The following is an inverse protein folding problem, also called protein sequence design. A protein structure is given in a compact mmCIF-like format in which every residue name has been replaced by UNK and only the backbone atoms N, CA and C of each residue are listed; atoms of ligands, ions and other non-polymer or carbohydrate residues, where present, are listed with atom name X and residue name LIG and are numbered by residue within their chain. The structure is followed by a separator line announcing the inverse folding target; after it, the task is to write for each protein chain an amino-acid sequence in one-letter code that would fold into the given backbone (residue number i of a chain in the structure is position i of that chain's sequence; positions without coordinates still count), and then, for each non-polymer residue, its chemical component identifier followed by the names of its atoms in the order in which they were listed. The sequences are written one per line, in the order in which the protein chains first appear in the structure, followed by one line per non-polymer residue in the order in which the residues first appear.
data_IF_331140897537
#
_entry.id   IF_331140897537
#
_cell.length_a   1.000
_cell.length_b   1.000
_cell.length_c   1.000
_cell.angle_alpha   90.00
_cell.angle_beta   90.00
_cell.angle_gamma   90.00
#
_symmetry.space_group_name_H-M   'P 1'
#
loop_
_entity.id
_entity.type
_entity.pdbx_description
1 polymer ?
#
# COMPACT_ATOMS: atom_id res chain seq x y z
N UNK A 1 -24.24 4.97 1.16
CA UNK A 1 -24.73 3.77 0.45
C UNK A 1 -23.66 3.04 0.77
N UNK A 2 -23.92 1.76 1.79
CA UNK A 2 -22.35 1.12 2.10
C UNK A 2 -22.18 0.31 1.04
N UNK A 3 -21.25 0.39 0.25
CA UNK A 3 -20.53 -0.08 -0.70
C UNK A 3 -19.97 -1.48 -0.61
N UNK A 4 -19.47 -1.63 0.82
CA UNK A 4 -18.45 -2.74 1.15
C UNK A 4 -19.02 -3.59 1.81
N UNK A 5 -20.49 -3.27 1.98
CA UNK A 5 -21.54 -4.21 3.53
C UNK A 5 -21.14 -5.40 3.41
N UNK A 6 -21.05 -6.36 4.40
CA UNK A 6 -20.52 -7.61 4.25
C UNK A 6 -19.30 -8.66 3.41
N UNK A 7 -18.61 -7.17 3.00
CA UNK A 7 -17.38 -7.74 2.57
C UNK A 7 -15.97 -7.72 3.56
N UNK A 8 -14.77 -8.08 2.82
CA UNK A 8 -13.70 -8.34 3.41
C UNK A 8 -12.34 -8.00 3.12
N UNK A 9 -11.66 -7.06 3.79
CA UNK A 9 -10.27 -6.53 2.75
C UNK A 9 -9.30 -6.68 4.06
N UNK A 10 -8.04 -7.23 3.45
CA UNK A 10 -6.74 -7.22 3.91
C UNK A 10 -5.67 -6.08 3.34
N UNK A 11 -5.48 -5.74 4.06
CA UNK A 11 -4.08 -4.49 4.51
C UNK A 11 -2.89 -4.76 4.63
N UNK A 12 -2.24 -4.55 4.33
CA UNK A 12 -0.47 -4.55 4.81
C UNK A 12 -0.18 -3.25 4.93
N UNK A 13 0.43 -2.93 6.26
CA UNK A 13 0.78 -1.41 6.61
C UNK A 13 -0.09 -0.83 6.95
N UNK A 14 -1.25 -1.49 8.26
CA UNK A 14 -2.29 -1.44 8.49
C UNK A 14 -2.14 0.19 9.77
N UNK A 15 -1.05 -0.38 10.42
CA UNK A 15 -1.07 0.41 11.81
C UNK A 15 -1.38 2.06 11.77
N UNK A 16 -0.95 2.64 11.01
CA UNK A 16 -0.94 4.11 10.97
C UNK A 16 -1.23 4.57 9.12
N UNK A 17 -0.77 5.98 8.95
CA UNK A 17 -0.84 6.30 7.92
C UNK A 17 -1.86 5.82 6.58
N UNK A 18 -1.40 5.89 5.10
CA UNK A 18 -2.33 5.44 4.17
C UNK A 18 -3.62 3.88 4.96
N UNK A 19 -3.16 2.76 5.89
CA UNK A 19 -3.01 1.54 5.55
C UNK A 19 -4.42 1.80 6.54
N UNK A 20 -3.97 2.88 7.58
CA UNK A 20 -4.91 2.71 8.53
C UNK A 20 -6.64 3.60 8.03
N UNK A 21 -5.85 4.70 7.55
CA UNK A 21 -7.28 5.07 6.39
C UNK A 21 -8.04 4.42 5.96
N UNK A 22 -7.10 3.84 4.98
CA UNK A 22 -8.29 2.70 3.93
C UNK A 22 -8.93 1.62 4.75
N UNK A 23 -8.62 1.40 5.94
CA UNK A 23 -9.38 0.34 6.85
C UNK A 23 -10.17 0.88 7.65
N UNK A 24 -10.32 2.30 8.02
CA UNK A 24 -11.33 3.04 8.75
C UNK A 24 -12.05 3.50 7.69
N UNK A 25 -12.19 3.88 6.50
CA UNK A 25 -13.19 4.17 5.57
C UNK A 25 -13.69 2.87 5.09
N UNK A 26 -12.99 1.85 4.46
CA UNK A 26 -13.82 0.60 4.34
C UNK A 26 -14.75 0.35 5.34
N UNK A 27 -14.63 0.46 6.58
CA UNK A 27 -15.26 -0.31 7.59
C UNK A 27 -16.79 1.28 7.85
N UNK A 28 -16.31 2.15 7.71
CA UNK A 28 -17.16 3.23 7.47
C UNK A 28 -18.19 2.67 6.29
N UNK A 29 -18.06 2.10 5.34
CA UNK A 29 -18.83 1.70 4.41
C UNK A 29 -19.05 -0.01 4.15
N UNK A 30 -19.11 -0.57 5.34
CA UNK A 30 -19.49 -2.05 5.95
C UNK A 30 -18.62 -3.24 6.36
N UNK A 31 -17.33 -2.68 5.82
CA UNK A 31 -16.34 -3.93 5.08
C UNK A 31 -15.70 -4.60 6.75
N UNK A 32 -15.29 -5.62 6.64
CA UNK A 32 -14.19 -6.23 8.13
C UNK A 32 -13.01 -6.12 7.65
N UNK A 33 -12.23 -6.52 8.86
CA UNK A 33 -10.81 -5.65 7.93
C UNK A 33 -9.95 -6.62 8.44
N UNK A 34 -8.62 -7.67 7.52
CA UNK A 34 -7.50 -8.26 7.95
C UNK A 34 -6.81 -7.05 7.57
N UNK A 35 -5.85 -6.99 8.93
CA UNK A 35 -4.65 -6.04 8.70
C UNK A 35 -3.52 -7.03 9.25
N UNK A 36 -1.99 -6.61 8.78
CA UNK A 36 -0.85 -6.44 9.15
C UNK A 36 -0.19 -5.58 9.16
N UNK A 37 0.83 -5.52 10.41
CA UNK A 37 2.14 -4.24 10.24
C UNK A 37 3.06 -5.05 10.61
N UNK A 38 4.39 -4.81 10.59
CA UNK A 38 5.50 -5.10 11.20
C UNK A 38 5.60 -4.76 12.83
N UNK A 39 5.20 -3.46 13.19
CA UNK A 39 5.32 -2.42 14.12
C UNK A 39 6.95 -2.60 14.52
N UNK A 40 7.47 -2.68 13.51
CA UNK A 40 9.39 -2.44 13.99
C UNK A 40 9.54 -1.43 13.30
N UNK A 41 10.42 -1.21 13.94
CA UNK A 41 12.29 0.03 13.19
C UNK A 41 12.06 -0.58 11.73
N UNK A 42 12.31 -0.03 11.14
CA UNK A 42 12.90 -0.45 9.79
C UNK A 42 14.41 -0.40 10.06
N UNK A 43 15.83 -0.92 9.54
CA UNK A 43 16.88 -1.13 9.74
C UNK A 43 17.35 0.73 8.95
N UNK A 44 16.64 1.09 7.85
CA UNK A 44 17.49 1.80 7.28
C UNK A 44 16.89 3.12 6.51
N UNK A 45 15.49 3.27 7.20
CA UNK A 45 14.75 4.36 7.34
C UNK A 45 15.07 5.67 7.89
N UNK A 46 14.59 6.91 8.41
CA UNK A 46 14.51 8.04 9.15
C UNK A 46 13.49 8.31 10.59
N UNK A 47 12.24 8.08 9.41
CA UNK A 47 10.68 8.32 10.29
C UNK A 47 11.01 7.02 10.86
N UNK A 48 9.81 7.58 12.10
CA UNK A 48 9.32 6.82 13.07
C UNK A 48 8.72 5.32 12.87
N UNK A 49 8.75 4.18 13.47
CA UNK A 49 8.28 3.16 13.03
C UNK A 49 7.05 3.18 13.01
N UNK A 50 5.51 2.56 13.20
CA UNK A 50 4.66 2.05 13.85
C UNK A 50 5.38 0.86 14.92
N UNK A 51 4.37 1.07 15.82
CA UNK A 51 3.86 0.45 17.30
C UNK A 51 2.97 -0.35 17.53
N UNK A 52 3.06 -1.34 18.34
CA UNK A 52 2.24 -2.72 18.51
C UNK A 52 0.50 -1.29 19.07
N UNK A 53 0.69 -0.55 19.77
CA UNK A 53 -0.12 0.69 19.92
C UNK A 53 -0.42 1.22 19.03
N UNK A 54 0.02 1.77 17.97
CA UNK A 54 -0.92 2.40 16.69
C UNK A 54 -1.49 1.20 15.80
N UNK A 55 -1.45 -0.07 15.99
CA UNK A 55 -2.00 -0.99 15.62
C UNK A 55 -3.52 -1.59 16.56
N UNK A 56 -2.98 -1.16 17.36
CA UNK A 56 -3.84 -1.81 18.64
C UNK A 56 -5.20 0.02 18.41
N UNK A 57 -5.02 0.85 17.99
CA UNK A 57 -5.40 2.03 17.70
C UNK A 57 -6.44 2.07 16.17
N UNK A 58 -5.34 1.54 15.23
CA UNK A 58 -6.24 0.94 14.33
C UNK A 58 -7.45 -0.10 14.17
N UNK A 59 -7.16 -0.88 15.15
CA UNK A 59 -8.12 -2.00 15.24
C UNK A 59 -9.47 -1.09 16.00
N UNK A 60 -9.29 -0.37 16.78
CA UNK A 60 -10.38 0.41 17.61
C UNK A 60 -11.11 1.55 16.98
N UNK A 61 -10.05 2.00 15.85
CA UNK A 61 -10.86 3.11 14.42
C UNK A 61 -11.44 2.53 13.84
N UNK A 62 -11.43 1.35 13.29
CA UNK A 62 -12.03 -0.02 12.35
C UNK A 62 -13.75 0.06 13.02
N UNK A 63 -12.95 -0.88 14.31
CA UNK A 63 -14.69 -0.95 15.24
C UNK A 63 -15.30 0.52 15.33
N UNK A 64 -14.91 1.50 15.90
CA UNK A 64 -15.35 2.72 15.96
C UNK A 64 -16.69 2.90 15.13
N UNK A 65 -16.08 2.98 13.61
CA UNK A 65 -16.35 3.21 12.52
C UNK A 65 -17.53 1.41 11.92
N UNK A 66 -17.63 0.91 12.83
CA UNK A 66 -18.89 0.13 12.65
C UNK A 66 -18.55 -1.50 11.74
N UNK A 67 -16.72 -1.29 11.70
CA UNK A 67 -16.28 -2.84 11.36
C UNK A 67 -16.12 -3.76 12.18
N UNK A 68 -15.52 -4.67 11.85
CA UNK A 68 -14.60 -5.73 12.31
C UNK A 68 -13.28 -5.80 12.03
N UNK A 69 -12.27 -6.05 12.68
CA UNK A 69 -10.58 -6.16 12.70
C UNK A 69 -9.59 -7.41 13.02
N UNK A 70 -9.50 -7.54 12.33
CA UNK A 70 -8.54 -8.93 12.78
C UNK A 70 -6.61 -8.48 12.70
N UNK A 71 -6.82 -7.52 13.53
CA UNK A 71 -5.17 -6.97 13.45
C UNK A 71 -3.70 -7.64 14.15
N UNK A 72 -3.20 -8.28 13.21
CA UNK A 72 -1.58 -8.42 13.96
C UNK A 72 -0.54 -7.91 13.39
N UNK A 73 0.42 -8.45 14.52
CA UNK A 73 1.55 -7.96 14.03
C UNK A 73 2.15 -8.90 12.84
N UNK A 74 2.68 -9.03 11.77
CA UNK A 74 3.56 -9.43 10.80
C UNK A 74 4.55 -8.21 10.20
N UNK A 75 5.53 -9.27 9.75
CA UNK A 75 6.31 -8.94 8.49
C UNK A 75 6.32 -9.09 7.30
N UNK A 76 5.53 -8.62 6.32
CA UNK A 76 5.89 -8.72 4.53
C UNK A 76 6.89 -9.39 4.56
N UNK A 77 7.97 -9.67 4.76
CA UNK A 77 9.17 -10.23 4.39
C UNK A 77 8.90 -11.81 4.58
N UNK A 78 8.05 -12.09 6.12
CA UNK A 78 7.67 -13.56 6.26
C UNK A 78 6.50 -13.56 5.66
N UNK A 79 7.01 -14.67 4.76
CA UNK A 79 5.48 -15.51 4.07
C UNK A 79 4.67 -16.44 4.75
N UNK A 80 5.89 -16.74 5.62
CA UNK A 80 4.59 -17.82 6.89
C UNK A 80 3.70 -17.09 7.43
N UNK A 81 4.23 -15.73 8.29
CA UNK A 81 3.32 -14.65 8.99
C UNK A 81 2.25 -14.48 8.03
N UNK A 82 2.94 -13.70 6.75
CA UNK A 82 1.80 -13.24 5.68
C UNK A 82 0.60 -14.13 5.90
N UNK A 83 0.71 -15.52 5.36
CA UNK A 83 0.08 -16.91 5.43
C UNK A 83 -1.03 -17.03 6.52
N UNK A 84 -0.11 -16.88 7.47
CA UNK A 84 -0.87 -17.47 8.82
C UNK A 84 -2.31 -16.25 9.29
N UNK A 85 -1.56 -14.93 9.12
CA UNK A 85 -2.73 -14.11 9.34
C UNK A 85 -4.01 -14.15 8.04
N UNK A 86 -3.98 -14.14 7.07
CA UNK A 86 -4.67 -14.57 5.75
C UNK A 86 -6.09 -15.69 6.44
N UNK A 87 -5.11 -16.26 6.53
CA UNK A 87 -5.61 -17.67 6.87
C UNK A 87 -6.70 -17.71 8.18
N UNK A 88 -6.11 -16.93 9.67
CA UNK A 88 -7.01 -16.35 10.72
C UNK A 88 -7.70 -15.39 10.51
N UNK A 89 -7.57 -14.39 9.46
CA UNK A 89 -8.60 -13.53 9.30
C UNK A 89 -10.07 -14.18 7.87
N UNK A 90 -9.64 -14.92 7.19
CA UNK A 90 -10.50 -15.79 6.47
C UNK A 90 -11.26 -16.51 7.20
N UNK A 91 -10.45 -17.54 8.39
CA UNK A 91 -11.08 -18.42 9.35
C UNK A 91 -12.53 -17.72 10.30
N UNK A 92 -12.20 -16.15 10.64
CA UNK A 92 -12.71 -15.40 11.65
C UNK A 92 -13.85 -14.94 11.03
N UNK A 93 -13.99 -13.85 9.96
CA UNK A 93 -14.51 -13.46 9.00
C UNK A 93 -14.97 -13.93 8.21
N UNK A 94 -14.93 -14.56 8.02
CA UNK A 94 -15.44 -16.12 6.51
C UNK A 94 -15.32 -16.05 5.49
N UNK A 95 -14.89 -14.68 4.51
CA UNK A 95 -14.70 -14.91 3.34
C UNK A 95 -12.89 -13.56 3.32
N UNK A 96 -12.78 -13.68 2.09
CA UNK A 96 -12.04 -12.63 1.25
C UNK A 96 -12.42 -11.78 0.35
N UNK A 97 -12.28 -10.67 0.18
CA UNK A 97 -12.80 -10.31 -1.08
C UNK A 97 -11.63 -9.11 -1.83
N UNK A 98 -11.29 -8.18 -1.07
CA UNK A 98 -9.90 -7.56 -1.71
C UNK A 98 -8.82 -7.15 -1.02
N UNK A 99 -7.78 -6.97 -1.37
CA UNK A 99 -6.51 -6.81 -1.10
C UNK A 99 -6.34 -5.64 -1.46
N UNK A 100 -5.59 -5.20 -0.26
CA UNK A 100 -4.76 -3.83 -0.66
C UNK A 100 -3.34 -4.38 -0.37
N UNK A 101 -2.29 -3.83 -1.17
CA UNK A 101 -0.82 -4.21 -0.67
C UNK A 101 -0.47 -3.20 -0.94
N UNK A 102 -0.41 -2.45 0.32
CA UNK A 102 0.35 -1.24 1.03
C UNK A 102 1.21 -0.66 1.74
N UNK A 103 1.56 -1.89 2.33
CA UNK A 103 3.02 -1.79 3.44
C UNK A 103 4.47 -1.21 2.31
N UNK A 104 5.23 -0.30 2.63
CA UNK A 104 6.25 0.01 2.20
C UNK A 104 7.64 0.79 2.98
N UNK A 105 8.63 1.07 2.62
CA UNK A 105 9.15 1.51 3.17
C UNK A 105 10.41 2.53 1.91
N UNK A 106 11.07 3.44 2.60
CA UNK A 106 12.00 4.36 1.87
C UNK A 106 12.99 4.81 2.28
N UNK A 107 13.79 4.93 1.78
CA UNK A 107 15.01 5.75 2.47
C UNK A 107 15.78 6.59 1.26
N UNK A 108 17.29 7.14 1.32
CA UNK A 108 17.11 8.30 0.80
C UNK A 108 18.66 8.24 0.35
N UNK A 109 19.41 8.47 -0.83
CA UNK A 109 20.53 8.52 -1.37
C UNK A 109 20.96 8.47 -2.90
N UNK A 110 22.46 8.70 -3.38
CA UNK A 110 22.23 8.87 -4.52
C UNK A 110 22.03 7.24 -5.26
N UNK A 111 21.82 7.08 -6.26
CA UNK A 111 21.63 5.32 -6.64
C UNK A 111 23.56 4.67 -6.61
N UNK A 112 24.12 5.15 -6.62
CA UNK A 112 25.71 4.89 -6.23
C UNK A 112 26.20 4.78 -4.69
N UNK A 113 25.48 5.52 -3.87
CA UNK A 113 25.66 5.80 -2.78
C UNK A 113 25.20 4.43 -1.72
N UNK A 114 24.08 4.08 -2.10
CA UNK A 114 23.04 3.59 -1.53
C UNK A 114 23.66 2.32 -0.88
N UNK A 115 23.99 1.84 0.32
CA UNK A 115 24.40 0.80 0.89
C UNK A 115 23.37 -0.38 0.71
N UNK A 116 24.22 -1.95 0.52
CA UNK A 116 23.29 -3.24 0.14
C UNK A 116 22.32 -3.17 1.30
N UNK A 117 22.29 -2.89 2.64
CA UNK A 117 21.14 -2.80 3.42
C UNK A 117 19.78 -1.68 2.49
N UNK A 118 19.94 -0.74 2.56
CA UNK A 118 19.05 0.26 2.24
C UNK A 118 18.74 -0.63 0.67
N UNK A 119 19.44 -1.69 -0.72
CA UNK A 119 18.93 -1.94 -1.19
C UNK A 119 17.85 -2.75 -1.24
N UNK A 120 18.53 -3.88 -0.08
CA UNK A 120 17.75 -5.04 0.35
C UNK A 120 16.79 -4.41 1.02
N UNK A 121 16.87 -4.22 2.10
CA UNK A 121 15.29 -3.88 2.83
C UNK A 121 14.42 -3.00 1.97
N UNK A 122 14.74 -2.11 1.09
CA UNK A 122 13.93 -1.55 0.03
C UNK A 122 13.05 -2.90 -1.12
N UNK A 123 14.00 -3.94 -1.47
CA UNK A 123 13.87 -4.62 -2.59
C UNK A 123 12.39 -6.01 -1.43
N UNK A 124 13.00 -6.44 -0.05
CA UNK A 124 12.48 -7.22 0.40
C UNK A 124 11.17 -6.89 1.14
N UNK A 125 10.50 -5.73 1.32
CA UNK A 125 9.46 -4.95 1.67
C UNK A 125 8.75 -4.50 0.66
N UNK A 126 8.94 -3.60 -0.36
CA UNK A 126 8.54 -2.94 -1.21
C UNK A 126 7.84 -4.55 -2.35
N UNK A 127 8.52 -4.93 -2.84
CA UNK A 127 8.79 -6.03 -3.78
C UNK A 127 8.40 -7.53 -3.59
N UNK A 128 9.08 -8.04 -2.81
CA UNK A 128 9.28 -9.70 -2.35
C UNK A 128 7.89 -9.78 -1.38
N UNK A 129 7.79 -8.19 -0.36
CA UNK A 129 6.69 -8.17 0.51
C UNK A 129 5.04 -8.13 0.19
N UNK A 130 4.94 -7.64 -1.13
CA UNK A 130 3.82 -7.19 -2.01
C UNK A 130 3.69 -8.74 -2.81
N UNK A 131 4.95 -9.53 -3.29
CA UNK A 131 4.69 -10.68 -3.84
C UNK A 131 4.25 -12.06 -2.97
N UNK A 132 4.45 -11.43 -1.85
CA UNK A 132 4.39 -12.82 -0.78
C UNK A 132 2.74 -12.04 -0.40
N UNK A 133 2.23 -11.04 -0.36
CA UNK A 133 1.12 -10.71 0.59
C UNK A 133 0.09 -11.43 -1.04
N UNK A 134 0.51 -11.35 -2.25
CA UNK A 134 -0.30 -11.82 -3.47
C UNK A 134 -0.28 -13.46 -3.60
N UNK A 135 0.67 -14.01 -2.95
CA UNK A 135 0.73 -15.21 -2.85
C UNK A 135 -0.09 -15.90 -1.90
N UNK A 136 -0.28 -15.73 -0.60
CA UNK A 136 -1.12 -15.84 0.27
C UNK A 136 -2.69 -15.82 -0.19
N UNK A 137 -2.79 -14.60 -0.68
CA UNK A 137 -4.15 -14.06 -0.89
C UNK A 137 -4.88 -14.46 -2.35
N UNK A 138 -4.39 -14.36 -3.16
CA UNK A 138 -4.79 -14.66 -4.73
C UNK A 138 -5.36 -16.13 -4.53
N UNK A 139 -4.70 -17.16 -4.05
CA UNK A 139 -5.25 -18.55 -4.59
C UNK A 139 -7.01 -18.27 -3.78
N UNK A 140 -6.90 -17.81 -2.23
CA UNK A 140 -8.29 -17.51 -1.48
C UNK A 140 -9.22 -16.93 -2.34
N UNK A 141 -8.68 -15.76 -2.99
CA UNK A 141 -10.07 -14.95 -3.64
C UNK A 141 -10.34 -16.02 -4.97
N UNK A 142 -9.66 -17.28 -5.26
CA UNK A 142 -9.95 -17.91 -6.84
C UNK A 142 -10.45 -19.09 -6.29
N UNK A 143 -10.46 -20.16 -4.91
CA UNK A 143 -10.86 -20.46 -4.48
C UNK A 143 -12.55 -20.48 -3.83
N UNK A 144 -12.12 -19.21 -3.61
CA UNK A 144 -14.12 -18.56 -3.39
C UNK A 144 -15.22 -18.84 -4.56
N UNK A 145 -13.85 -18.29 -5.55
CA UNK A 145 -15.05 -18.30 -6.41
C UNK A 145 -16.12 -16.73 -6.88
N UNK A 146 -15.97 -16.17 -6.51
CA UNK A 146 -16.94 -14.84 -5.93
C UNK A 146 -16.03 -13.40 -6.97
N UNK A 147 -15.36 -14.01 -7.31
CA UNK A 147 -14.32 -12.41 -8.20
C UNK A 147 -13.47 -11.65 -6.59
N UNK A 148 -13.44 -10.87 -7.00
CA UNK A 148 -12.44 -9.88 -5.83
C UNK A 148 -11.63 -8.63 -6.43
N UNK A 149 -11.14 -7.76 -5.77
CA UNK A 149 -10.41 -6.68 -5.95
C UNK A 149 -8.92 -6.62 -5.42
N UNK A 150 -8.43 -6.32 -6.29
CA UNK A 150 -6.66 -5.58 -5.57
C UNK A 150 -6.25 -4.72 -6.17
N UNK A 151 -5.85 -3.95 -5.29
CA UNK A 151 -5.07 -2.65 -5.45
C UNK A 151 -3.55 -2.69 -4.76
N UNK A 152 -2.35 -2.22 -5.14
CA UNK A 152 -1.30 -2.10 -4.88
C UNK A 152 -1.03 -0.84 -5.02
N UNK A 153 -0.58 -0.38 -3.65
CA UNK A 153 0.14 0.80 -3.60
C UNK A 153 1.55 1.17 -4.21
N UNK A 154 1.24 1.79 -5.42
CA UNK A 154 3.08 2.20 -5.70
C UNK A 154 3.17 3.65 -5.14
N UNK A 155 3.13 4.50 -6.45
CA UNK A 155 4.03 6.03 -6.32
C UNK A 155 3.95 6.70 -7.49
N UNK A 156 4.03 8.09 -7.61
CA UNK A 156 4.59 8.77 -8.30
C UNK A 156 6.42 7.93 -9.08
N UNK A 157 7.01 7.82 -8.05
CA UNK A 157 8.01 7.27 -8.45
C UNK A 157 8.29 5.72 -9.28
N UNK A 158 6.65 5.36 -9.45
CA UNK A 158 6.18 4.00 -10.24
C UNK A 158 5.96 4.32 -11.94
N UNK A 159 5.95 5.76 -12.00
CA UNK A 159 5.29 6.36 -13.31
C UNK A 159 6.59 7.31 -13.66
N UNK A 160 7.40 8.14 -12.76
CA UNK A 160 8.10 8.92 -13.18
C UNK A 160 10.03 8.47 -12.47
N UNK A 161 11.04 9.19 -12.93
CA UNK A 161 12.48 8.51 -12.20
C UNK A 161 12.30 9.84 -11.27
N UNK A 162 12.02 9.79 -10.02
CA UNK A 162 13.20 10.78 -8.98
C UNK A 162 14.13 10.45 -8.65
N UNK A 163 15.03 11.30 -8.38
CA UNK A 163 16.52 11.41 -7.68
C UNK A 163 16.78 11.13 -6.39
N UNK A 164 17.23 10.74 -6.04
CA UNK A 164 17.77 9.88 -4.19
C UNK A 164 16.78 8.73 -4.03
N UNK A 165 15.96 8.55 -5.35
CA UNK A 165 15.19 7.31 -4.79
C UNK A 165 14.95 5.78 -5.46
N UNK A 166 15.96 5.87 -6.11
CA UNK A 166 16.28 4.93 -7.31
C UNK A 166 16.30 3.66 -7.07
N UNK A 167 15.81 2.93 -5.74
CA UNK A 167 16.27 1.82 -5.45
C UNK A 167 14.46 1.62 -5.02
N UNK A 168 13.66 2.50 -4.17
CA UNK A 168 12.73 3.04 -4.17
C UNK A 168 11.69 2.76 -5.63
N UNK A 169 12.34 3.72 -6.80
CA UNK A 169 11.37 4.02 -7.87
C UNK A 169 11.51 2.39 -8.54
N UNK A 170 12.48 2.12 -8.31
CA UNK A 170 12.62 0.46 -9.13
C UNK A 170 11.90 -0.50 -8.99
N UNK A 171 11.54 -0.70 -6.87
CA UNK A 171 10.46 -1.44 -6.32
C UNK A 171 8.72 -0.96 -6.76
N UNK A 172 8.98 0.17 -6.88
CA UNK A 172 7.47 0.86 -7.51
C UNK A 172 7.24 0.48 -8.67
N UNK A 173 7.84 0.91 -9.90
CA UNK A 173 7.87 -0.07 -11.08
C UNK A 173 7.92 -1.35 -10.93
N UNK A 174 8.69 -2.05 -10.76
CA UNK A 174 8.55 -3.34 -10.59
C UNK A 174 6.87 -3.97 -10.56
N UNK A 175 6.42 -3.55 -8.69
CA UNK A 175 4.68 -3.89 -8.74
C UNK A 175 4.10 -2.88 -9.47
N UNK A 176 4.61 -2.15 -10.77
CA UNK A 176 3.20 -1.74 -11.13
C UNK A 176 3.47 -3.25 -12.56
N UNK A 177 4.91 -3.37 -13.04
CA UNK A 177 4.61 -4.47 -14.07
C UNK A 177 4.02 -5.51 -13.59
N UNK A 178 4.27 -6.42 -11.94
CA UNK A 178 3.66 -7.17 -11.31
C UNK A 178 2.06 -6.99 -11.65
N UNK A 179 1.34 -6.03 -11.27
CA UNK A 179 0.02 -5.90 -10.63
C UNK A 179 -0.65 -5.88 -12.55
N UNK A 180 0.24 -5.56 -14.14
CA UNK A 180 -0.24 -6.27 -14.81
C UNK A 180 -0.34 -7.18 -15.40
N UNK A 181 0.93 -8.11 -14.96
CA UNK A 181 0.67 -9.77 -15.31
C UNK A 181 -0.26 -10.43 -14.94
N UNK A 182 -0.48 -9.97 -13.12
CA UNK A 182 -1.16 -10.78 -12.20
C UNK A 182 -2.87 -10.36 -13.02
N UNK A 183 -3.07 -9.09 -13.13
CA UNK A 183 -4.33 -8.97 -14.11
C UNK A 183 -5.06 -9.96 -15.26
N UNK A 184 -4.04 -10.21 -15.92
CA UNK A 184 -4.20 -10.94 -16.97
C UNK A 184 -4.53 -12.38 -16.38
N UNK A 185 -3.55 -12.79 -15.48
CA UNK A 185 -3.48 -13.95 -15.03
C UNK A 185 -5.12 -14.51 -14.25
N UNK A 186 -5.58 -13.69 -13.71
CA UNK A 186 -6.40 -13.78 -12.88
C UNK A 186 -7.71 -13.04 -13.12
N UNK A 187 -8.17 -12.66 -14.64
CA UNK A 187 -8.77 -12.11 -15.28
C UNK A 187 -10.01 -13.19 -15.02
N UNK A 188 -9.81 -14.39 -15.63
CA UNK A 188 -11.08 -15.26 -16.04
C UNK A 188 -11.81 -16.02 -14.52
N UNK A 189 -10.90 -15.51 -13.33
CA UNK A 189 -11.70 -15.53 -11.59
C UNK A 189 -12.19 -13.74 -11.67
N UNK A 190 -12.74 -13.76 -12.58
CA UNK A 190 -13.31 -11.93 -12.33
C UNK A 190 -12.37 -11.08 -10.98
N UNK A 191 -11.33 -11.33 -10.78
CA UNK A 191 -10.45 -10.56 -10.02
C UNK A 191 -9.84 -9.37 -10.72
N UNK A 192 -10.05 -8.43 -9.94
CA UNK A 192 -9.66 -7.37 -10.82
C UNK A 192 -8.08 -6.94 -10.10
N UNK A 193 -6.99 -6.03 -10.83
CA UNK A 193 -6.08 -5.84 -9.63
C UNK A 193 -5.55 -4.38 -10.86
N UNK A 194 -5.61 -3.57 -9.81
CA UNK A 194 -5.13 -2.20 -10.04
C UNK A 194 -3.81 -1.43 -9.77
N UNK A 195 -3.25 -0.47 -9.66
CA UNK A 195 -1.66 0.42 -8.56
C UNK A 195 -2.48 1.57 -8.79
N UNK A 196 -2.25 2.15 -7.42
CA UNK A 196 -2.65 3.94 -7.02
C UNK A 196 -1.39 4.44 -6.74
N UNK A 197 -0.97 5.69 -7.33
CA UNK A 197 0.28 6.16 -7.73
C UNK A 197 0.50 7.85 -6.98
N UNK A 198 0.44 7.64 -5.85
CA UNK A 198 0.44 8.81 -5.00
C UNK A 198 1.79 9.79 -4.96
N UNK A 199 1.38 10.67 -4.76
CA UNK A 199 2.11 11.90 -4.93
C UNK A 199 2.84 11.84 -3.24
N UNK A 200 3.57 12.59 -2.61
CA UNK A 200 3.95 12.90 -1.25
C UNK A 200 2.10 12.73 -0.72
N UNK A 201 2.37 12.48 0.62
CA UNK A 201 1.48 11.63 1.82
C UNK A 201 1.88 12.58 2.77
N UNK A 202 0.23 13.00 3.34
CA UNK A 202 1.02 13.18 5.05
C UNK A 202 0.50 11.89 6.06
N UNK A 203 1.75 11.77 5.82
CA UNK A 203 2.17 10.69 6.58
C UNK A 203 3.43 10.33 7.47
N UNK A 204 4.10 9.60 8.09
CA UNK A 204 5.18 9.89 8.71
C UNK A 204 6.28 9.78 7.62
N UNK A 205 6.46 8.30 6.62
CA UNK A 205 7.32 8.25 5.26
C UNK A 205 7.19 9.84 4.45
N UNK A 206 6.20 9.66 4.69
CA UNK A 206 6.04 11.47 3.81
C UNK A 206 6.49 12.71 4.41
N UNK A 207 6.45 12.69 5.74
CA UNK A 207 6.57 13.93 6.69
C UNK A 207 8.43 14.02 6.78
N UNK A 208 9.51 12.77 6.47
CA UNK A 208 10.49 12.04 6.75
C UNK A 208 11.66 13.16 6.62
N UNK A 209 12.19 13.67 7.63
CA UNK A 209 13.48 14.50 7.59
C UNK A 209 14.17 14.32 6.88
N UNK A 210 14.49 12.86 6.82
CA UNK A 210 15.73 12.26 5.71
C UNK A 210 15.53 12.74 4.69
N UNK A 211 14.75 12.85 3.75
CA UNK A 211 14.82 13.32 2.48
C UNK A 211 14.57 14.81 2.61
N UNK A 212 14.34 16.08 3.59
CA UNK A 212 14.86 17.25 3.13
C UNK A 212 16.11 17.16 3.29
N UNK A 213 16.62 16.37 4.50
CA UNK A 213 18.34 16.99 4.84
C UNK A 213 18.82 16.88 3.47
N UNK A 214 18.53 15.43 2.95
CA UNK A 214 19.36 14.72 1.14
C UNK A 214 19.11 15.88 0.32
N UNK A 215 17.79 16.56 0.43
CA UNK A 215 17.44 17.61 -0.51
C UNK A 215 17.93 19.14 -0.63
N UNK A 216 18.57 19.14 0.79
CA UNK A 216 19.19 20.55 1.36
C UNK A 216 20.90 20.15 0.71
N UNK A 217 21.11 19.18 0.50
CA UNK A 217 22.73 18.88 0.10
C UNK A 217 22.44 19.45 -1.55
N UNK A 218 21.46 18.86 -2.22
CA UNK A 218 21.42 18.57 -2.96
C UNK A 218 20.02 19.38 -4.24
N UNK A 219 20.06 20.70 -3.22
CA UNK A 219 18.56 21.78 -3.61
C UNK A 219 18.17 21.60 -5.71
N UNK A 220 19.04 21.73 -6.41
CA UNK A 220 18.88 21.45 -7.95
C UNK A 220 18.04 20.09 -7.72
N UNK A 221 17.71 18.81 -7.36
CA UNK A 221 17.25 18.33 -7.73
C UNK A 221 16.06 18.10 -6.92
N UNK A 222 15.12 19.42 -6.61
CA UNK A 222 14.18 19.40 -5.80
C UNK A 222 13.00 19.43 -6.86
N UNK A 223 13.49 20.48 -7.78
CA UNK A 223 12.40 20.65 -9.27
C UNK A 223 11.98 19.35 -9.69
N UNK A 224 12.62 18.03 -9.13
CA UNK A 224 11.63 16.45 -10.00
C UNK A 224 10.61 16.45 -8.84
N UNK A 225 10.81 16.77 -7.42
CA UNK A 225 9.49 16.38 -6.73
C UNK A 225 8.23 17.82 -6.80
N UNK A 226 8.22 18.84 -7.48
CA UNK A 226 6.84 19.42 -8.12
C UNK A 226 5.10 18.43 -8.36
N UNK A 227 4.41 19.13 -7.96
CA UNK A 227 3.41 18.97 -8.45
C UNK A 227 2.68 20.28 -9.03
N UNK A 228 1.75 19.55 -10.35
CA UNK A 228 1.02 20.46 -10.98
C UNK A 228 -0.08 21.82 -10.53
N UNK A 229 -0.68 20.79 -9.76
CA UNK A 229 -1.87 21.45 -8.85
C UNK A 229 -1.13 21.91 -7.59
N UNK A 230 -1.67 23.25 -6.83
CA UNK A 230 -0.64 24.06 -5.83
C UNK A 230 -0.97 23.57 -4.22
N UNK A 231 -0.69 22.51 -4.46
CA UNK A 231 -0.22 21.52 -3.24
C UNK A 231 0.65 20.97 -3.25
N UNK A 232 1.60 20.65 -1.49
CA UNK A 232 3.04 20.35 -1.50
C UNK A 232 2.70 18.74 -1.43
N UNK A 233 1.53 18.50 -0.45
CA UNK A 233 1.10 17.21 -0.09
C UNK A 233 -0.28 16.67 -0.23
N UNK A 234 -0.41 15.45 -0.29
CA UNK A 234 -2.16 15.26 -0.29
C UNK A 234 -2.23 14.67 1.05
N UNK A 235 -3.57 14.23 1.29
CA UNK A 235 -3.82 13.76 1.96
C UNK A 235 -4.07 11.89 2.22
N UNK A 236 -4.15 11.33 3.39
CA UNK A 236 -4.13 9.65 2.98
C UNK A 236 -6.03 9.18 2.97
N UNK A 237 -6.66 10.34 2.74
CA UNK A 237 -8.13 10.32 2.96
C UNK A 237 -8.28 10.34 1.14
N UNK A 238 -7.68 10.90 0.66
CA UNK A 238 -7.65 11.78 -0.64
C UNK A 238 -7.45 10.11 -1.83
N UNK A 239 -6.08 9.68 -1.23
CA UNK A 239 -5.75 8.32 -1.79
C UNK A 239 -6.43 7.29 -1.79
N UNK A 240 -7.35 7.14 -0.27
CA UNK A 240 -8.34 6.63 -0.11
C UNK A 240 -9.62 6.97 -0.87
N UNK A 241 -9.91 7.53 -1.24
CA UNK A 241 -10.99 7.75 -2.34
C UNK A 241 -10.80 6.79 -3.39
N UNK A 242 -9.81 6.88 -4.50
CA UNK A 242 -9.12 6.06 -5.49
C UNK A 242 -9.17 4.66 -5.31
N UNK A 243 -8.52 4.13 -3.77
CA UNK A 243 -8.53 2.82 -3.64
C UNK A 243 -10.01 2.09 -3.72
N UNK A 244 -10.74 3.22 -2.50
CA UNK A 244 -12.26 2.50 -2.57
C UNK A 244 -12.81 2.51 -3.32
N UNK A 245 -12.90 3.61 -4.86
CA UNK A 245 -13.34 3.39 -6.11
C UNK A 245 -12.54 2.18 -6.92
N UNK A 246 -11.53 2.03 -6.56
CA UNK A 246 -11.38 0.71 -7.48
C UNK A 246 -11.73 -0.83 -6.21
N UNK A 247 -11.84 -0.47 -5.51
CA UNK A 247 -12.07 -1.82 -4.75
C UNK A 247 -13.35 -1.53 -4.94
N UNK A 248 -14.46 -1.00 -5.60
CA UNK A 248 -15.84 -1.24 -5.73
C UNK A 248 -16.12 -1.40 -6.82
N UNK A 249 -17.50 -2.12 -6.97
CA UNK A 249 -18.06 -2.43 -8.37
C UNK A 249 -18.68 -1.12 -9.36
N UNK A 250 -18.19 0.16 -9.30
CA UNK A 250 -18.71 1.36 -10.00
C UNK A 250 -16.57 0.95 -10.40
N UNK A 251 -16.12 0.49 -10.14
CA UNK A 251 -14.66 0.21 -10.95
C UNK A 251 -14.67 -1.10 -12.39
N UNK A 252 -15.91 -2.08 -12.07
CA UNK A 252 -15.63 -3.31 -12.12
C UNK A 252 -15.22 -3.67 -13.80
N UNK A 253 -15.04 -2.46 -14.53
CA UNK A 253 -14.38 -2.74 -15.74
C UNK A 253 -12.75 -2.41 -15.92
N UNK A 254 -12.53 -1.80 -14.54
CA UNK A 254 -11.00 -1.38 -14.77
C UNK A 254 -9.98 -2.48 -14.13
N UNK A 255 -9.39 -2.94 -15.13
CA UNK A 255 -7.91 -3.61 -13.98
C UNK A 255 -6.68 -3.76 -15.08
N UNK A 256 -5.40 -3.85 -14.38
CA UNK A 256 -4.14 -3.30 -14.95
C UNK A 256 -3.80 -2.26 -14.81
N UNK A 257 -5.08 -1.85 -14.91
CA UNK A 257 -4.67 0.19 -14.46
C UNK A 257 -3.22 0.48 -13.41
N UNK A 258 -2.90 1.84 -14.52
CA UNK A 258 -2.17 2.54 -13.29
C UNK A 258 -3.04 3.60 -13.22
N UNK A 259 -2.61 4.23 -11.46
CA UNK A 259 -4.29 5.40 -11.56
C UNK A 259 -3.01 6.12 -10.35
N UNK A 260 -2.48 7.26 -11.01
CA UNK A 260 -2.00 8.61 -10.26
C UNK A 260 -3.05 9.60 -9.57
N UNK A 261 -2.71 9.38 -8.44
CA UNK A 261 -3.33 10.43 -7.39
C UNK A 261 -2.49 11.24 -6.53
N UNK A 262 -1.97 11.98 -7.74
CA UNK A 262 -0.56 12.48 -7.74
C UNK A 262 -0.70 14.74 -8.33
N UNK A 263 -1.71 14.88 -8.00
CA UNK A 263 -1.83 16.22 -8.29
C UNK A 263 -0.99 16.48 -9.61
N UNK A 264 -0.92 15.37 -10.60
CA UNK A 264 0.23 15.77 -11.58
C UNK A 264 1.39 15.82 -11.33
N UNK A 265 2.09 15.22 -10.83
CA UNK A 265 3.46 15.35 -10.38
C UNK A 265 4.24 14.30 -11.19
N UNK A 266 3.26 12.99 -11.90
CA UNK A 266 4.18 12.31 -12.78
C UNK A 266 4.41 12.82 -14.07
N UNK A 267 3.82 14.34 -14.44
CA UNK A 267 3.62 14.68 -15.57
C UNK A 267 4.68 16.03 -16.14
N UNK A 268 5.05 16.28 -14.87
CA UNK A 268 6.22 17.57 -14.74
C UNK A 268 7.81 17.11 -14.47
#
# INVERSE_FOLDING_TARGET
MTRFTGRVAFITGVARGQGREHAVRLAAEGASIIGLDSCAPPATTTYEPATEADLAEAVAAVEAAGGRMVGRVADVRDAAAVQAVVDEGVATLGRLDHVIANAAVCSYGRLWELTPEQWTETVDVNLTGVWHTLRATVPTLIEQGRGGSIVITSSGAGLKGLPLLGHYGATKWAVTGMARSLANEVGEHSIRVNTVHPTAVRTPMGDDPGLRAVLGEHAHLSRSFGNMLPTGKIDASDVSDAVLWLLSDEARWITGAAIPVDAGASQV
#
